data_IF_780699287942
#
_entry.id   IF_780699287942
#
_cell.length_a   1.000
_cell.length_b   1.000
_cell.length_c   1.000
_cell.angle_alpha   90.00
_cell.angle_beta   90.00
_cell.angle_gamma   90.00
#
_symmetry.space_group_name_H-M   'P 1'
#
loop_
_entity.id
_entity.type
_entity.pdbx_description
1 polymer ?
#
# COMPACT_ATOMS: atom_id res chain seq x y z
N UNK A 1 3.10 14.43 13.40
CA UNK A 1 3.28 13.97 12.22
C UNK A 1 3.61 12.15 11.96
N UNK A 2 3.03 11.18 13.35
CA UNK A 2 3.36 10.09 13.19
C UNK A 2 1.93 8.98 12.59
N UNK A 3 1.63 8.59 11.80
CA UNK A 3 0.50 7.34 11.77
C UNK A 3 0.59 6.23 12.75
N UNK A 4 -0.34 6.46 14.07
CA UNK A 4 -0.14 5.50 15.19
C UNK A 4 -1.07 4.17 14.14
N UNK A 5 -0.44 3.07 15.49
CA UNK A 5 -0.90 1.55 14.46
C UNK A 5 0.04 0.55 15.07
N UNK A 6 -0.07 -0.58 14.66
CA UNK A 6 0.84 -1.61 14.37
C UNK A 6 1.08 -2.95 13.83
N UNK A 7 2.32 -3.17 13.71
CA UNK A 7 3.06 -4.54 12.92
C UNK A 7 2.42 -5.65 13.32
N UNK A 8 1.69 -6.02 12.19
CA UNK A 8 1.30 -7.69 12.99
C UNK A 8 1.07 -8.29 11.27
N UNK A 9 2.16 -9.78 12.15
CA UNK A 9 2.39 -10.49 10.96
C UNK A 9 1.20 -11.25 10.36
N UNK A 10 1.03 -11.35 8.79
CA UNK A 10 0.15 -11.97 7.96
C UNK A 10 -0.15 -13.49 8.42
N UNK A 11 -1.34 -13.88 8.27
CA UNK A 11 -1.86 -14.98 8.47
C UNK A 11 -0.93 -15.89 8.29
N UNK A 12 -0.51 -16.89 9.53
CA UNK A 12 0.48 -18.23 9.31
C UNK A 12 0.07 -19.36 8.67
N UNK A 13 -1.29 -19.74 8.26
CA UNK A 13 -1.95 -20.44 7.86
C UNK A 13 -1.85 -20.40 6.09
N UNK A 14 -1.36 -19.38 5.76
CA UNK A 14 -0.86 -19.12 4.15
C UNK A 14 0.89 -18.70 4.44
N UNK A 15 1.12 -18.71 2.93
CA UNK A 15 2.80 -19.36 3.04
C UNK A 15 2.99 -18.19 2.51
N UNK A 16 4.53 -18.15 3.71
CA UNK A 16 5.08 -16.22 3.99
C UNK A 16 6.29 -16.30 3.28
N UNK A 17 6.81 -15.44 2.59
CA UNK A 17 6.36 -14.48 2.72
C UNK A 17 5.21 -14.07 1.69
N UNK A 18 4.16 -13.21 1.61
CA UNK A 18 3.90 -12.55 0.52
C UNK A 18 4.92 -12.11 -0.51
N UNK A 19 4.95 -12.79 -1.67
CA UNK A 19 5.67 -11.99 -2.88
C UNK A 19 4.92 -12.82 -4.10
N UNK A 20 5.26 -11.27 -4.84
CA UNK A 20 4.73 -11.39 -6.29
C UNK A 20 3.61 -10.14 -6.81
N UNK A 21 2.76 -10.25 -8.12
CA UNK A 21 1.90 -9.35 -7.98
C UNK A 21 0.13 -9.36 -7.39
N UNK A 22 0.06 -8.35 -6.60
CA UNK A 22 -1.29 -8.85 -5.97
C UNK A 22 -2.03 -7.26 -6.38
N UNK A 23 -3.58 -7.48 -6.11
CA UNK A 23 -4.36 -6.18 -6.54
C UNK A 23 -4.72 -5.23 -5.08
N UNK A 24 -4.73 -3.73 -6.11
CA UNK A 24 -5.05 -3.51 -4.72
C UNK A 24 -6.05 -2.16 -4.91
N UNK A 25 -7.01 -2.11 -3.81
CA UNK A 25 -8.25 -1.73 -3.99
C UNK A 25 -7.97 0.18 -2.79
N UNK A 26 -8.63 0.74 -3.72
CA UNK A 26 -8.70 2.38 -3.14
C UNK A 26 -9.82 2.08 -2.10
N UNK A 27 -9.09 2.28 -0.90
CA UNK A 27 -10.26 2.92 0.26
C UNK A 27 -10.74 4.54 0.19
N UNK A 28 -9.80 5.20 -0.25
CA UNK A 28 -9.93 6.52 -0.66
C UNK A 28 -8.94 7.14 -1.75
N UNK A 29 -10.32 8.34 -1.95
CA UNK A 29 -9.23 9.24 -3.63
C UNK A 29 -8.43 9.75 -3.21
N UNK A 30 -6.96 9.85 -3.57
CA UNK A 30 -5.58 9.96 -3.14
C UNK A 30 -4.97 10.47 -4.64
N UNK A 31 -4.53 11.48 -4.81
CA UNK A 31 -3.43 11.97 -5.85
C UNK A 31 -2.50 10.56 -6.22
N UNK A 32 -1.82 10.29 -5.18
CA UNK A 32 -1.00 9.50 -5.16
C UNK A 32 -1.33 8.32 -6.25
N UNK A 33 -2.97 8.00 -6.58
CA UNK A 33 -3.10 6.94 -7.56
C UNK A 33 -3.20 7.77 -8.76
N UNK A 34 -3.37 8.65 -8.83
CA UNK A 34 -3.42 9.64 -10.36
C UNK A 34 -3.15 8.68 -11.12
N UNK A 35 -3.84 8.74 -12.76
CA UNK A 35 -3.86 8.27 -13.97
C UNK A 35 -3.12 6.80 -14.20
N UNK A 36 -3.59 5.69 -12.90
CA UNK A 36 -3.26 4.43 -12.82
C UNK A 36 -4.06 3.75 -13.02
N UNK A 37 -4.42 2.75 -13.89
CA UNK A 37 -5.67 1.99 -14.29
C UNK A 37 -5.71 0.54 -13.98
N UNK A 38 -4.38 -0.18 -13.78
CA UNK A 38 -4.39 -1.65 -13.24
C UNK A 38 -3.35 -1.36 -11.96
N UNK A 39 -4.19 -1.51 -11.05
CA UNK A 39 -4.02 -1.40 -9.22
C UNK A 39 -3.10 -2.70 -9.17
N UNK A 40 -2.42 -3.33 -9.92
CA UNK A 40 -1.12 -4.15 -9.70
C UNK A 40 -0.15 -4.03 -9.12
N UNK A 41 0.14 -4.31 -8.12
CA UNK A 41 1.66 -3.59 -7.25
C UNK A 41 2.48 -5.14 -6.92
N UNK A 42 3.72 -4.71 -7.00
CA UNK A 42 4.61 -6.01 -6.42
C UNK A 42 4.42 -5.99 -4.98
N UNK A 43 4.66 -6.87 -4.03
CA UNK A 43 4.69 -7.55 -2.50
C UNK A 43 6.01 -8.37 -2.41
N UNK A 44 6.31 -8.23 -1.14
CA UNK A 44 7.24 -9.07 -0.91
C UNK A 44 7.26 -8.63 1.20
N UNK A 45 6.52 -9.48 1.61
CA UNK A 45 6.49 -9.14 3.23
C UNK A 45 6.18 -10.32 3.76
N UNK A 46 6.37 -10.37 5.17
CA UNK A 46 5.40 -11.09 6.01
C UNK A 46 4.68 -10.73 7.21
N UNK A 47 5.14 -9.33 7.09
CA UNK A 47 4.14 -8.20 8.08
C UNK A 47 3.49 -7.09 7.46
N UNK A 48 2.48 -6.74 8.26
CA UNK A 48 1.65 -5.84 7.92
C UNK A 48 1.38 -4.50 8.83
N UNK A 49 1.32 -3.13 8.14
CA UNK A 49 1.00 -2.04 9.20
C UNK A 49 -0.57 -2.21 9.60
N UNK A 50 -0.80 -1.97 10.75
CA UNK A 50 -2.62 -2.00 10.75
C UNK A 50 -2.42 -0.28 11.57
N UNK A 51 -3.14 0.68 10.79
CA UNK A 51 -3.88 1.80 11.60
C UNK A 51 -4.64 1.84 12.67
N UNK A 52 -4.84 3.06 13.71
CA UNK A 52 -5.07 2.60 14.86
C UNK A 52 -7.02 3.52 14.17
N UNK A 53 -6.77 4.41 13.07
CA UNK A 53 -7.95 5.09 12.77
C UNK A 53 -8.23 4.81 11.32
N UNK A 54 -9.01 4.18 10.56
CA UNK A 54 -9.42 4.09 9.72
C UNK A 54 -9.23 4.67 8.31
N UNK A 55 -9.58 6.06 8.99
CA UNK A 55 -9.11 7.21 7.67
C UNK A 55 -7.94 7.31 7.00
N UNK A 56 -6.68 6.73 8.07
CA UNK A 56 -5.95 6.56 7.29
C UNK A 56 -5.18 5.68 6.35
N UNK A 57 -6.51 4.78 6.33
CA UNK A 57 -6.32 3.56 5.19
C UNK A 57 -6.28 4.08 3.81
N UNK A 58 -5.47 3.82 2.91
CA UNK A 58 -5.74 4.11 1.34
C UNK A 58 -6.01 3.31 0.24
N UNK A 59 -5.20 2.34 0.84
CA UNK A 59 -5.73 0.81 -0.21
C UNK A 59 -5.34 -0.79 0.57
N UNK A 60 -6.50 -1.18 0.33
CA UNK A 60 -6.26 -2.53 1.03
C UNK A 60 -6.08 -3.54 -0.18
N UNK A 61 -5.42 -4.62 0.18
CA UNK A 61 -4.87 -5.92 -0.38
C UNK A 61 -5.36 -7.18 0.34
N UNK A 62 -5.03 -7.81 -0.49
CA UNK A 62 -5.96 -9.37 0.27
C UNK A 62 -4.73 -10.80 -0.26
N UNK A 63 -4.19 -10.96 0.65
CA UNK A 63 -3.27 -12.31 0.83
C UNK A 63 -4.12 -13.43 1.99
N UNK A 64 -4.95 -14.32 1.74
CA UNK A 64 -5.48 -14.77 2.65
C UNK A 64 -6.40 -14.30 3.32
N UNK A 65 -6.16 -13.09 4.06
CA UNK A 65 -6.52 -12.25 4.39
C UNK A 65 -6.79 -10.59 4.21
N UNK A 66 -7.71 -9.65 4.45
CA UNK A 66 -7.45 -8.55 4.45
C UNK A 66 -6.52 -7.75 4.89
N UNK A 67 -5.61 -6.87 4.17
CA UNK A 67 -4.64 -5.97 5.24
C UNK A 67 -4.58 -4.78 4.22
N UNK A 68 -4.24 -4.02 5.13
CA UNK A 68 -4.08 -2.51 4.61
C UNK A 68 -2.38 -2.57 3.48
N UNK A 69 -2.45 -1.60 2.36
CA UNK A 69 -1.54 -1.82 1.89
C UNK A 69 -1.08 -0.64 1.08
N UNK A 70 -1.19 -0.04 1.84
CA UNK A 70 -1.18 1.87 2.37
C UNK A 70 -1.99 2.63 2.74
N UNK A 71 -1.14 3.55 3.32
CA UNK A 71 -1.98 4.47 4.15
C UNK A 71 -1.26 6.11 4.20
N UNK A 72 -2.01 6.84 4.60
CA UNK A 72 -1.56 7.98 4.54
C UNK A 72 -2.07 9.03 5.65
N UNK A 73 -1.30 10.69 5.75
CA UNK A 73 -2.04 11.55 6.75
C UNK A 73 -1.18 12.53 6.41
N UNK A 74 -1.95 13.07 5.73
CA UNK A 74 -1.86 14.54 4.91
C UNK A 74 -0.45 14.39 3.63
N UNK A 75 0.46 14.97 3.84
CA UNK A 75 1.46 14.60 2.80
C UNK A 75 2.47 13.53 2.72
N UNK A 76 1.99 12.76 4.38
CA UNK A 76 2.83 11.21 4.55
C UNK A 76 2.18 10.18 4.11
N UNK A 77 2.95 9.09 3.18
CA UNK A 77 3.04 7.94 2.63
C UNK A 77 3.52 7.18 3.07
N UNK A 78 2.62 5.85 3.44
CA UNK A 78 3.74 4.14 3.44
C UNK A 78 3.25 3.31 2.33
N UNK A 79 3.76 2.30 1.87
CA UNK A 79 3.13 1.33 1.04
C UNK A 79 3.30 0.22 1.48
N UNK A 80 2.67 -1.01 2.18
CA UNK A 80 3.28 -2.31 1.94
C UNK A 80 4.06 -2.73 0.52
N UNK A 81 3.38 -2.42 -0.88
CA UNK A 81 3.98 -2.89 -1.85
C UNK A 81 5.06 -2.21 -1.91
N UNK A 82 6.11 -2.78 -3.23
CA UNK A 82 7.49 -1.95 -3.67
C UNK A 82 6.65 -1.49 -4.76
N UNK A 83 6.75 0.12 -5.06
CA UNK A 83 6.83 0.90 -5.89
C UNK A 83 8.35 0.75 -7.02
N UNK A 84 9.05 0.57 -6.32
CA UNK A 84 10.70 0.31 -7.84
C UNK A 84 10.54 -0.96 -8.22
N UNK A 85 9.76 -2.11 -7.62
CA UNK A 85 9.50 -3.02 -8.33
C UNK A 85 8.32 -3.43 -9.24
N UNK A 86 7.14 -2.48 -9.17
CA UNK A 86 6.24 -2.41 -9.77
C UNK A 86 5.96 -2.22 -11.01
N UNK A 87 7.14 -1.67 -12.06
CA UNK A 87 7.10 -1.48 -13.17
C UNK A 87 6.46 -0.03 -13.18
N UNK A 88 5.83 -0.01 -14.10
CA UNK A 88 4.88 1.12 -14.81
C UNK A 88 4.10 1.75 -13.71
N UNK A 89 3.28 0.83 -13.15
CA UNK A 89 2.85 1.53 -11.63
C UNK A 89 3.42 1.98 -10.96
N UNK A 90 4.66 1.52 -10.72
CA UNK A 90 5.54 1.81 -9.68
C UNK A 90 5.92 3.27 -9.78
N UNK A 91 6.42 3.57 -11.22
CA UNK A 91 6.66 4.68 -11.63
C UNK A 91 5.72 5.74 -11.30
N UNK A 92 4.53 5.87 -11.73
CA UNK A 92 3.49 6.64 -11.57
C UNK A 92 3.46 7.09 -10.29
N UNK A 93 3.26 5.94 -9.16
CA UNK A 93 3.10 6.02 -7.84
C UNK A 93 4.72 7.09 -7.50
N UNK A 94 5.61 7.06 -7.77
CA UNK A 94 6.74 7.81 -7.63
C UNK A 94 6.79 9.49 -8.17
N UNK A 95 6.20 9.61 -9.46
CA UNK A 95 5.99 10.34 -10.19
C UNK A 95 4.73 11.57 -9.25
N UNK A 96 3.97 10.95 -9.11
CA UNK A 96 2.38 11.12 -8.15
C UNK A 96 3.26 11.90 -7.03
N UNK A 97 3.94 11.08 -6.13
CA UNK A 97 4.08 11.52 -5.21
C UNK A 97 5.40 12.75 -5.19
N UNK A 98 6.05 12.72 -5.61
CA UNK A 98 6.80 14.13 -6.21
C UNK A 98 5.72 15.43 -6.69
N UNK A 99 4.51 15.42 -6.98
CA UNK A 99 3.62 16.61 -7.58
C UNK A 99 2.93 16.25 -5.94
N UNK A 100 3.01 15.76 -5.38
CA UNK A 100 2.03 15.88 -4.12
C UNK A 100 2.94 17.08 -3.49
N UNK A 101 4.33 16.45 -3.21
CA UNK A 101 5.53 17.00 -2.53
C UNK A 101 5.51 18.47 -2.90
N UNK A 102 5.76 19.08 -4.09
CA UNK A 102 5.96 19.91 -4.46
C UNK A 102 4.98 20.88 -5.11
#
# INVERSE_FOLDING_TARGET
NWIEGKILKLDKDIILPHMGWNNVKLSNKSDLFNNIENFEFYFLHSYYYKTEDDKHILSMSKYGNPFTSAIYKGNIFGTQFHPEKSHKNGIKILENFVKIKC
#
